data_IF_399766513015
#
_entry.id   IF_399766513015
#
_cell.length_a   1.000
_cell.length_b   1.000
_cell.length_c   1.000
_cell.angle_alpha   90.00
_cell.angle_beta   90.00
_cell.angle_gamma   90.00
#
_symmetry.space_group_name_H-M   'P 1'
#
loop_
_entity.id
_entity.type
_entity.pdbx_description
1 polymer ?
#
# COMPACT_ATOMS: atom_id res chain seq x y z
N UNK A 1 4.91 -22.94 -2.99
CA UNK A 1 3.53 -22.92 -2.85
C UNK A 1 2.39 -21.89 -1.97
N UNK A 2 3.32 -20.26 -2.42
CA UNK A 2 3.06 -19.28 -1.87
C UNK A 2 2.31 -17.85 -2.74
N UNK A 3 2.20 -18.00 -4.06
CA UNK A 3 1.72 -17.60 -4.81
C UNK A 3 -0.07 -17.39 -4.80
N UNK A 4 -0.78 -18.12 -4.40
CA UNK A 4 -2.38 -17.96 -4.21
C UNK A 4 -2.89 -16.71 -3.61
N UNK A 5 -2.17 -16.13 -2.32
CA UNK A 5 -2.65 -14.99 -1.32
C UNK A 5 -2.72 -13.77 -2.21
N UNK A 6 -1.94 -13.59 -2.96
CA UNK A 6 -1.79 -11.75 -3.19
C UNK A 6 -3.02 -11.49 -4.61
N UNK A 7 -3.74 -13.03 -5.17
CA UNK A 7 -5.03 -12.69 -5.98
C UNK A 7 -6.63 -12.13 -5.10
N UNK A 8 -6.69 -12.47 -3.96
CA UNK A 8 -7.68 -12.41 -3.19
C UNK A 8 -8.09 -10.71 -2.85
N UNK A 9 -6.91 -9.91 -2.69
CA UNK A 9 -7.11 -8.56 -2.37
C UNK A 9 -7.03 -7.48 -3.49
N UNK A 10 -6.81 -8.03 -4.48
CA UNK A 10 -6.36 -7.63 -6.08
C UNK A 10 -7.75 -7.92 -6.17
N UNK A 11 -8.29 -9.16 -5.85
CA UNK A 11 -9.62 -9.18 -7.05
C UNK A 11 -11.04 -8.00 -6.14
N UNK A 12 -10.99 -8.16 -4.69
CA UNK A 12 -11.81 -7.88 -4.45
C UNK A 12 -12.04 -6.06 -4.56
N UNK A 13 -10.91 -5.52 -5.00
CA UNK A 13 -10.81 -4.09 -5.62
C UNK A 13 -11.01 -4.08 -7.14
N UNK A 14 -10.72 -5.07 -8.09
CA UNK A 14 -10.86 -5.13 -9.26
C UNK A 14 -12.74 -6.02 -9.44
N UNK A 15 -13.24 -6.14 -8.93
CA UNK A 15 -14.45 -6.57 -9.55
C UNK A 15 -15.60 -5.66 -8.97
N UNK A 16 -14.78 -4.45 -8.02
CA UNK A 16 -16.15 -3.24 -8.25
C UNK A 16 -15.72 -2.51 -9.54
N UNK A 17 -14.93 -2.31 -10.45
CA UNK A 17 -14.55 -1.67 -11.49
C UNK A 17 -14.98 -2.08 -12.78
N UNK A 18 -15.86 -3.25 -13.12
CA UNK A 18 -16.42 -3.72 -13.97
C UNK A 18 -17.79 -3.45 -14.78
N UNK A 19 -18.18 -2.26 -14.16
CA UNK A 19 -19.97 -2.30 -14.65
C UNK A 19 -20.11 -0.84 -14.73
N UNK A 20 -18.68 0.50 -14.84
CA UNK A 20 -18.82 1.93 -14.76
C UNK A 20 -18.50 2.43 -16.38
N UNK A 21 -19.12 1.80 -17.60
CA UNK A 21 -19.42 2.40 -18.90
C UNK A 21 -20.58 2.51 -19.11
N UNK A 22 -21.21 3.65 -18.59
CA UNK A 22 -22.43 4.00 -18.86
C UNK A 22 -21.95 5.37 -19.99
N UNK A 23 -22.37 5.46 -21.35
CA UNK A 23 -22.14 7.04 -22.11
C UNK A 23 -23.32 7.82 -21.36
N UNK A 24 -22.52 9.15 -21.27
CA UNK A 24 -22.91 10.30 -21.23
C UNK A 24 -23.08 11.36 -22.85
N UNK A 25 -23.75 11.10 -23.13
CA UNK A 25 -24.15 12.20 -24.64
C UNK A 25 -23.83 13.45 -24.14
N UNK A 26 -22.65 14.41 -24.18
CA UNK A 26 -23.00 16.23 -24.49
C UNK A 26 -23.89 16.56 -25.46
N UNK A 27 -24.44 17.68 -24.58
CA UNK A 27 -25.11 18.47 -24.79
C UNK A 27 -24.42 20.10 -24.58
N UNK A 28 -24.78 20.58 -25.77
CA UNK A 28 -23.97 21.77 -25.74
C UNK A 28 -25.30 22.61 -25.04
N UNK A 29 -25.03 23.81 -24.73
CA UNK A 29 -25.43 24.94 -24.03
C UNK A 29 -26.18 26.18 -25.11
N UNK A 30 -27.41 26.43 -24.98
CA UNK A 30 -28.03 27.11 -25.12
C UNK A 30 -28.65 27.91 -24.51
N UNK A 31 -28.12 29.22 -24.60
CA UNK A 31 -28.44 30.62 -23.77
C UNK A 31 -29.79 31.02 -24.03
N UNK A 32 -30.38 30.78 -22.77
CA UNK A 32 -31.12 32.04 -22.45
C UNK A 32 -32.44 31.92 -21.65
N UNK A 33 -32.86 32.98 -20.39
CA UNK A 33 -33.78 33.00 -19.82
C UNK A 33 -33.19 32.29 -18.27
N UNK A 34 -33.31 33.87 -17.68
CA UNK A 34 -33.40 33.70 -16.15
C UNK A 34 -34.71 33.64 -15.64
N UNK A 35 -35.64 33.08 -14.37
CA UNK A 35 -36.03 33.48 -14.15
C UNK A 35 -35.82 32.65 -12.63
N UNK A 36 -36.39 33.54 -11.20
CA UNK A 36 -35.78 33.28 -10.15
C UNK A 36 -36.83 32.02 -9.27
N UNK A 37 -36.38 31.00 -9.01
CA UNK A 37 -37.33 30.15 -7.55
C UNK A 37 -37.63 28.96 -8.23
N UNK A 38 -37.15 27.99 -8.52
CA UNK A 38 -37.57 26.39 -7.90
C UNK A 38 -35.96 26.16 -7.68
N UNK A 39 -36.45 25.88 -6.36
CA UNK A 39 -34.60 24.40 -6.35
C UNK A 39 -35.20 23.43 -6.75
N UNK A 40 -34.01 23.01 -8.13
CA UNK A 40 -34.17 21.99 -8.79
C UNK A 40 -33.67 21.12 -8.09
N UNK A 41 -34.41 20.28 -7.50
CA UNK A 41 -34.08 18.76 -6.87
C UNK A 41 -33.11 18.11 -7.73
N UNK A 42 -32.40 18.51 -7.13
CA UNK A 42 -30.90 17.79 -7.78
C UNK A 42 -31.08 16.43 -8.40
N UNK A 43 -31.26 15.60 -9.55
CA UNK A 43 -31.46 14.43 -10.00
C UNK A 43 -30.95 13.49 -8.95
N UNK A 44 -31.70 12.57 -8.44
CA UNK A 44 -31.53 10.93 -7.73
C UNK A 44 -30.30 10.49 -8.14
N UNK A 45 -29.18 10.57 -7.43
CA UNK A 45 -28.03 9.90 -7.82
C UNK A 45 -28.45 8.47 -8.52
N UNK A 46 -28.07 7.55 -9.35
CA UNK A 46 -28.30 6.20 -10.15
C UNK A 46 -27.78 5.48 -8.90
N UNK A 47 -28.78 4.16 -8.34
CA UNK A 47 -28.84 3.44 -7.79
C UNK A 47 -27.94 2.48 -8.61
N UNK A 48 -27.06 2.12 -7.43
CA UNK A 48 -25.55 1.14 -8.05
C UNK A 48 -25.58 0.10 -7.02
N UNK A 49 -25.60 -0.94 -6.69
CA UNK A 49 -25.80 -2.26 -6.07
C UNK A 49 -26.96 -1.35 -4.98
N UNK A 50 -28.01 -1.19 -5.18
CA UNK A 50 -28.94 -0.87 -3.96
C UNK A 50 -28.92 0.79 -3.49
N UNK A 51 -27.55 1.18 -3.46
CA UNK A 51 -27.19 2.56 -3.06
C UNK A 51 -27.24 3.72 -3.91
N UNK A 52 -27.60 4.93 -3.25
CA UNK A 52 -27.38 6.51 -3.95
C UNK A 52 -25.93 6.65 -4.01
N UNK A 53 -25.33 6.63 -4.90
CA UNK A 53 -23.94 6.75 -5.18
C UNK A 53 -23.60 7.87 -5.78
N UNK A 54 -22.72 8.38 -5.48
CA UNK A 54 -21.93 9.48 -5.57
C UNK A 54 -20.62 9.71 -6.14
N UNK A 55 -19.86 10.72 -6.74
CA UNK A 55 -18.23 9.82 -6.08
C UNK A 55 -17.43 10.34 -8.22
N UNK A 56 -16.41 9.84 -8.04
CA UNK A 56 -15.41 10.20 -8.93
C UNK A 56 -14.61 9.35 -9.02
N UNK A 57 -14.22 9.14 -10.46
CA UNK A 57 -13.17 8.19 -10.75
C UNK A 57 -11.95 8.70 -12.00
N UNK A 58 -10.61 8.83 -11.64
CA UNK A 58 -10.01 9.51 -12.55
C UNK A 58 -8.56 8.07 -13.20
N UNK A 59 -8.67 8.04 -14.45
CA UNK A 59 -8.09 6.87 -14.88
C UNK A 59 -7.46 7.41 -15.83
N UNK A 60 -6.50 7.10 -16.70
CA UNK A 60 -5.57 7.42 -17.91
C UNK A 60 -4.47 6.51 -18.49
N UNK A 61 -3.68 7.00 -18.76
CA UNK A 61 -2.15 6.28 -19.44
C UNK A 61 -1.52 7.50 -19.06
N UNK A 62 -0.31 6.39 -18.17
CA UNK A 62 0.39 8.01 -18.17
C UNK A 62 1.92 7.40 -19.08
N UNK A 63 2.57 8.80 -19.82
CA UNK A 63 3.79 8.17 -20.05
C UNK A 63 4.92 8.62 -19.46
N UNK A 64 6.13 7.93 -19.28
CA UNK A 64 7.38 8.47 -18.78
C UNK A 64 8.40 7.99 -19.26
N UNK A 65 9.12 9.33 -19.66
CA UNK A 65 10.35 9.67 -20.48
C UNK A 65 11.39 10.16 -19.83
N UNK A 66 12.29 9.49 -19.71
CA UNK A 66 13.44 9.89 -18.73
C UNK A 66 14.84 10.13 -19.57
N UNK A 67 15.21 11.10 -19.28
CA UNK A 67 17.17 11.58 -20.13
C UNK A 67 17.72 11.98 -19.24
N UNK A 68 18.65 11.13 -18.89
CA UNK A 68 19.67 11.18 -17.76
C UNK A 68 19.75 9.70 -16.98
N UNK A 69 20.21 10.04 -15.70
CA UNK A 69 20.23 9.21 -14.89
C UNK A 69 18.84 8.68 -14.53
N UNK A 70 18.75 7.11 -14.59
CA UNK A 70 17.61 6.48 -14.36
C UNK A 70 17.25 6.01 -12.80
N UNK A 71 18.71 6.38 -12.27
CA UNK A 71 18.67 5.41 -10.84
C UNK A 71 18.15 6.41 -9.92
N UNK A 72 18.30 8.06 -10.37
CA UNK A 72 18.09 9.14 -9.39
C UNK A 72 16.26 9.24 -9.88
N UNK A 73 16.22 8.73 -10.76
CA UNK A 73 14.95 9.10 -11.22
C UNK A 73 14.12 8.14 -10.68
N UNK A 74 14.55 7.06 -10.41
CA UNK A 74 13.92 6.22 -9.35
C UNK A 74 14.16 6.26 -8.00
N UNK A 75 14.79 6.96 -7.44
CA UNK A 75 15.25 7.24 -6.40
C UNK A 75 13.72 8.40 -5.93
N UNK A 76 13.95 9.48 -6.94
CA UNK A 76 12.56 10.71 -6.31
C UNK A 76 11.66 10.31 -7.15
N UNK A 77 11.17 9.70 -8.31
CA UNK A 77 9.77 9.78 -8.68
C UNK A 77 9.34 8.25 -9.23
N UNK A 78 10.40 7.21 -9.57
CA UNK A 78 10.13 6.13 -10.07
C UNK A 78 8.11 5.67 -10.15
N UNK A 79 8.04 6.81 -11.16
CA UNK A 79 6.62 6.79 -12.02
C UNK A 79 6.82 6.53 -13.38
N UNK A 80 6.51 5.04 -13.82
CA UNK A 80 6.30 3.72 -14.49
C UNK A 80 5.39 4.48 -15.46
N UNK A 81 5.29 4.52 -17.16
CA UNK A 81 4.33 4.04 -18.30
C UNK A 81 3.09 3.10 -17.87
N UNK A 82 2.21 3.48 -18.59
CA UNK A 82 0.93 2.05 -18.26
C UNK A 82 0.19 2.84 -17.84
N UNK A 83 -0.84 1.92 -18.07
CA UNK A 83 -2.47 2.40 -17.29
C UNK A 83 -2.58 2.39 -15.85
N UNK A 84 -3.48 3.66 -15.38
CA UNK A 84 -3.27 3.69 -14.44
C UNK A 84 -4.76 4.60 -13.66
N UNK A 85 -5.48 3.93 -12.54
CA UNK A 85 -6.29 4.60 -11.94
C UNK A 85 -5.73 5.53 -10.80
N UNK A 86 -6.12 6.65 -11.50
CA UNK A 86 -4.89 8.14 -10.39
C UNK A 86 -5.98 8.15 -9.24
N UNK A 87 -7.31 8.57 -9.39
CA UNK A 87 -8.10 8.09 -8.03
C UNK A 87 -9.52 7.84 -8.21
N UNK A 88 -9.98 7.57 -7.05
CA UNK A 88 -11.14 6.77 -6.94
C UNK A 88 -11.75 7.39 -5.65
N UNK A 89 -12.93 8.34 -5.53
CA UNK A 89 -13.31 8.64 -4.39
C UNK A 89 -14.78 8.56 -5.06
N UNK A 90 -15.64 7.36 -4.35
CA UNK A 90 -17.16 7.11 -4.19
C UNK A 90 -17.55 6.70 -2.64
N UNK A 91 -18.57 7.27 -2.49
CA UNK A 91 -19.76 7.23 -1.54
C UNK A 91 -20.63 6.92 -2.05
N UNK A 92 -21.90 5.86 -1.24
CA UNK A 92 -23.07 5.96 -1.23
C UNK A 92 -23.61 6.12 0.21
N UNK A 93 -25.42 5.83 -0.27
CA UNK A 93 -26.11 5.84 1.15
C UNK A 93 -27.00 4.76 0.52
N UNK A 94 -27.75 4.18 1.24
CA UNK A 94 -29.08 3.16 1.49
C UNK A 94 -30.39 3.96 1.24
N UNK A 95 -31.16 3.39 -0.10
CA UNK A 95 -32.48 4.12 0.58
C UNK A 95 -32.86 3.60 1.65
N UNK A 96 -33.87 4.43 2.72
CA UNK A 96 -34.96 4.30 3.70
C UNK A 96 -36.04 3.27 3.72
N UNK A 97 -35.31 2.28 4.17
CA UNK A 97 -36.42 0.87 4.26
C UNK A 97 -35.51 -0.45 3.94
N UNK A 98 -34.56 0.22 3.53
CA UNK A 98 -33.30 -0.60 2.13
C UNK A 98 -32.65 -1.94 3.64
N UNK A 99 -33.05 -3.31 3.04
CA UNK A 99 -32.45 -4.07 3.95
C UNK A 99 -31.01 -4.08 3.18
N UNK A 100 -29.90 -3.76 2.99
CA UNK A 100 -28.82 -3.49 1.94
C UNK A 100 -27.61 -4.24 3.45
N UNK A 101 -26.19 -4.61 2.66
CA UNK A 101 -25.33 -5.08 3.83
C UNK A 101 -24.88 -3.56 5.13
N UNK A 102 -25.27 -2.81 3.98
CA UNK A 102 -24.67 -1.48 4.66
C UNK A 102 -25.65 -0.09 4.91
N UNK A 103 -25.62 0.57 5.23
CA UNK A 103 -26.22 1.85 5.22
C UNK A 103 -25.32 2.77 4.34
N UNK A 104 -24.09 2.74 4.62
CA UNK A 104 -23.34 4.27 3.74
C UNK A 104 -21.88 3.59 3.62
N UNK A 105 -21.42 3.41 2.65
CA UNK A 105 -19.71 3.44 2.47
C UNK A 105 -19.41 4.71 2.08
N UNK A 106 -18.30 4.02 1.80
CA UNK A 106 -16.66 5.51 0.98
C UNK A 106 -15.57 4.67 0.93
N UNK A 107 -15.63 4.23 -0.34
CA UNK A 107 -14.33 3.86 -0.82
C UNK A 107 -13.59 5.14 -1.52
N UNK A 108 -12.32 5.38 -1.11
CA UNK A 108 -10.93 6.23 -1.44
C UNK A 108 -9.76 5.45 -2.13
N UNK A 109 -9.30 5.89 -3.40
CA UNK A 109 -8.18 5.07 -3.58
C UNK A 109 -7.23 5.78 -4.61
N UNK A 110 -6.06 5.32 -4.36
CA UNK A 110 -4.98 6.50 -5.45
C UNK A 110 -3.74 5.58 -5.72
N UNK A 111 -2.95 5.91 -6.54
CA UNK A 111 -1.87 5.17 -7.52
C UNK A 111 -2.02 4.01 -7.89
N UNK A 112 -3.59 3.27 -7.63
CA UNK A 112 -3.61 2.32 -8.62
C UNK A 112 -3.35 1.65 -10.06
N UNK A 113 -2.38 0.60 -10.26
CA UNK A 113 -2.01 0.50 -11.52
C UNK A 113 -0.66 0.43 -12.10
N UNK A 114 0.18 0.51 -10.56
CA UNK A 114 1.37 0.71 -10.52
C UNK A 114 2.67 1.62 -10.42
N UNK A 115 1.94 2.92 -9.47
CA UNK A 115 2.51 3.60 -8.80
C UNK A 115 3.17 2.97 -7.60
N UNK A 116 4.63 3.58 -6.86
CA UNK A 116 5.19 3.33 -6.37
C UNK A 116 4.65 3.11 -5.06
N UNK A 117 3.09 3.94 -4.61
CA UNK A 117 2.81 4.43 -3.31
C UNK A 117 1.70 4.39 -3.12
N UNK A 118 0.61 3.30 -3.76
CA UNK A 118 -1.01 3.47 -3.82
C UNK A 118 -1.34 3.40 -2.29
N UNK A 119 -2.70 4.02 -2.39
CA UNK A 119 -3.47 3.89 -1.36
C UNK A 119 -4.90 3.44 -1.19
N UNK A 120 -5.61 3.08 -0.48
CA UNK A 120 -7.11 2.63 -0.56
C UNK A 120 -7.67 2.63 0.91
N UNK A 121 -8.72 3.25 1.06
CA UNK A 121 -9.40 3.19 2.02
C UNK A 121 -10.88 2.86 2.28
N UNK A 122 -11.77 2.02 2.64
CA UNK A 122 -13.21 1.47 2.29
C UNK A 122 -13.62 1.94 4.02
N UNK A 123 -14.94 2.28 3.93
CA UNK A 123 -15.50 2.09 5.10
C UNK A 123 -16.73 1.46 4.85
N UNK A 124 -17.32 1.11 6.15
CA UNK A 124 -18.87 0.32 6.04
C UNK A 124 -19.63 0.92 6.97
N UNK A 125 -20.59 1.46 7.13
CA UNK A 125 -21.35 1.88 8.56
C UNK A 125 -22.91 1.07 7.92
N UNK A 126 -23.12 0.18 9.18
CA UNK A 126 -25.10 0.14 9.02
C UNK A 126 -25.13 0.29 10.47
N UNK A 127 -25.85 1.17 10.72
CA UNK A 127 -26.64 1.80 11.39
C UNK A 127 -27.39 0.52 13.14
N UNK A 128 -26.23 0.58 14.01
CA UNK A 128 -26.71 0.39 15.41
C UNK A 128 -26.34 -1.59 15.19
N UNK A 129 -25.33 -1.75 13.83
CA UNK A 129 -25.04 -2.95 14.07
C UNK A 129 -23.23 -2.85 13.92
N UNK A 130 -23.20 -2.57 13.17
CA UNK A 130 -21.79 -2.34 12.75
C UNK A 130 -21.06 -1.11 12.18
N UNK A 131 -19.55 -1.01 12.36
CA UNK A 131 -18.91 -0.31 11.51
C UNK A 131 -17.50 -1.11 11.19
N UNK A 132 -16.94 -1.01 9.62
CA UNK A 132 -16.32 -1.61 8.98
C UNK A 132 -15.30 -0.36 8.26
N UNK A 133 -13.83 -0.78 8.76
CA UNK A 133 -12.54 0.33 8.11
C UNK A 133 -11.49 -0.38 7.82
N UNK A 134 -11.49 -0.58 6.42
CA UNK A 134 -10.55 -1.15 5.52
C UNK A 134 -9.17 -0.11 5.30
N UNK A 135 -7.82 -0.38 5.87
CA UNK A 135 -7.23 0.63 4.74
C UNK A 135 -5.62 -0.40 4.25
N UNK A 136 -5.46 0.16 2.95
CA UNK A 136 -4.14 -0.37 2.52
C UNK A 136 -3.47 0.67 2.26
N UNK A 137 -2.05 0.51 2.38
CA UNK A 137 -0.71 1.42 2.05
C UNK A 137 0.42 0.84 1.55
N UNK A 138 1.06 1.16 0.60
CA UNK A 138 2.37 0.66 0.05
C UNK A 138 3.48 1.79 0.33
N UNK A 139 4.76 1.96 0.46
CA UNK A 139 5.54 2.47 0.18
C UNK A 139 6.30 1.71 -0.93
N UNK A 140 7.33 2.30 -1.52
CA UNK A 140 8.60 1.83 -2.34
C UNK A 140 9.78 2.76 -1.93
N UNK A 141 10.82 2.59 -1.53
CA UNK A 141 11.88 2.71 -1.57
C UNK A 141 12.89 2.09 -1.81
N UNK A 142 13.18 3.28 -2.90
CA UNK A 142 14.86 2.84 -3.36
C UNK A 142 15.96 3.83 -3.48
N UNK A 143 17.32 2.59 -3.06
CA UNK A 143 18.18 3.48 -3.06
C UNK A 143 19.30 3.23 -4.62
N UNK A 144 18.85 4.27 -5.40
CA UNK A 144 20.50 4.39 -6.37
C UNK A 144 21.46 4.97 -6.15
N UNK A 145 21.91 4.32 -5.37
CA UNK A 145 23.48 4.46 -5.14
C UNK A 145 24.63 4.33 -6.22
N UNK A 146 24.67 5.34 -7.04
CA UNK A 146 26.34 4.98 -7.73
C UNK A 146 27.98 4.59 -6.78
N UNK A 147 27.34 3.24 -6.88
CA UNK A 147 28.61 2.59 -5.77
C UNK A 147 29.82 2.97 -6.88
N UNK A 148 29.61 3.22 -8.18
CA UNK A 148 31.23 3.84 -8.57
C UNK A 148 31.58 5.13 -8.08
N UNK A 149 31.09 5.64 -7.54
CA UNK A 149 31.31 7.00 -7.13
C UNK A 149 32.05 6.75 -5.53
N UNK A 150 31.31 6.24 -5.22
CA UNK A 150 31.73 6.15 -3.74
C UNK A 150 32.54 5.21 -3.03
N UNK A 151 33.53 4.22 -3.75
CA UNK A 151 34.39 3.64 -3.74
C UNK A 151 35.97 3.81 -4.52
N UNK A 152 36.46 5.24 -4.21
CA UNK A 152 37.70 5.43 -5.19
C UNK A 152 39.17 4.57 -4.38
N UNK A 153 38.67 3.48 -3.99
CA UNK A 153 39.98 2.74 -2.81
C UNK A 153 40.21 1.30 -3.31
N UNK A 154 39.68 0.97 -4.47
CA UNK A 154 40.40 -0.35 -4.56
C UNK A 154 41.65 -0.28 -5.65
N UNK A 155 42.47 -1.14 -4.76
CA UNK A 155 43.65 -1.34 -5.50
C UNK A 155 43.04 -3.14 -6.69
N UNK A 156 43.29 -2.79 -7.91
CA UNK A 156 42.96 -3.92 -8.47
C UNK A 156 42.38 -5.38 -8.47
N UNK A 157 40.92 -5.48 -8.41
CA UNK A 157 40.40 -6.98 -8.62
C UNK A 157 39.17 -7.04 -7.75
N UNK A 158 39.14 -6.46 -6.61
CA UNK A 158 38.17 -6.62 -5.73
C UNK A 158 36.83 -5.77 -5.92
N UNK A 159 36.51 -4.49 -6.74
CA UNK A 159 36.08 -3.55 -7.37
C UNK A 159 34.79 -4.25 -8.45
N UNK A 160 35.68 -4.98 -9.16
CA UNK A 160 35.02 -5.25 -10.26
C UNK A 160 32.69 -5.54 -10.21
N UNK A 161 32.62 -6.49 -8.82
CA UNK A 161 31.36 -6.75 -8.29
C UNK A 161 30.55 -5.47 -7.86
N UNK A 162 31.22 -4.58 -6.95
CA UNK A 162 30.83 -3.44 -6.86
C UNK A 162 30.21 -2.45 -8.03
N UNK A 163 30.92 -2.03 -9.06
CA UNK A 163 30.89 -1.48 -10.12
C UNK A 163 29.41 -1.36 -10.78
N UNK A 164 28.71 -2.79 -10.90
CA UNK A 164 27.56 -3.11 -11.29
C UNK A 164 26.03 -2.13 -10.64
N UNK A 165 25.67 -1.20 -11.35
CA UNK A 165 24.45 -0.79 -11.55
C UNK A 165 23.70 -1.96 -9.98
N UNK A 166 23.54 -1.15 -8.23
CA UNK A 166 22.58 -2.19 -7.89
C UNK A 166 21.34 -1.54 -7.60
N UNK A 167 20.48 -2.26 -7.97
CA UNK A 167 18.99 -1.91 -7.71
C UNK A 167 18.01 -2.50 -6.77
N UNK A 168 18.74 -1.61 -5.16
CA UNK A 168 18.26 -1.53 -4.20
C UNK A 168 17.04 -0.69 -3.75
N UNK A 169 16.09 -1.77 -3.64
CA UNK A 169 14.65 -1.06 -3.64
C UNK A 169 13.93 -2.20 -2.61
N UNK A 170 13.06 -1.62 -1.39
CA UNK A 170 12.12 -2.30 -0.95
C UNK A 170 11.09 -1.66 -0.91
N UNK A 171 9.96 -2.39 -0.86
CA UNK A 171 8.03 -2.43 -0.90
C UNK A 171 7.72 -2.70 0.69
N UNK A 172 7.21 -1.53 1.23
CA UNK A 172 6.78 -1.72 2.36
C UNK A 172 5.51 -1.82 2.46
N UNK A 173 4.17 -2.80 2.75
CA UNK A 173 2.73 -2.83 1.79
C UNK A 173 2.33 -2.88 3.91
N UNK A 174 1.13 -1.97 4.13
CA UNK A 174 0.39 -1.75 5.31
C UNK A 174 -0.83 -2.10 4.84
N UNK A 175 -1.74 -3.26 5.87
CA UNK A 175 -2.87 -3.02 5.70
C UNK A 175 -3.35 -3.51 6.90
N UNK A 176 -4.87 -2.64 7.22
CA UNK A 176 -5.44 -2.49 8.25
C UNK A 176 -6.91 -2.90 8.14
N UNK A 177 -7.53 -3.36 8.83
CA UNK A 177 -8.98 -3.83 9.54
C UNK A 177 -9.28 -3.61 10.76
N UNK A 178 -10.69 -2.45 10.95
CA UNK A 178 -11.04 -2.61 11.74
C UNK A 178 -12.66 -3.03 11.76
N UNK A 179 -13.26 -3.82 12.37
CA UNK A 179 -14.32 -4.43 12.63
C UNK A 179 -15.05 -4.08 14.51
N UNK A 180 -16.25 -3.37 14.33
CA UNK A 180 -16.96 -2.90 15.45
C UNK A 180 -18.51 -3.17 15.15
N UNK A 181 -18.55 -4.44 16.19
CA UNK A 181 -19.86 -4.54 16.16
C UNK A 181 -20.64 -4.37 17.38
N UNK A 182 -22.18 -3.90 17.48
CA UNK A 182 -22.77 -3.58 18.21
C UNK A 182 -23.85 -4.82 18.39
N UNK A 183 -23.49 -5.51 19.58
CA UNK A 183 -24.44 -6.58 19.71
C UNK A 183 -25.74 -5.94 20.38
N UNK A 184 -25.32 -5.10 21.66
CA UNK A 184 -26.97 -4.97 22.05
C UNK A 184 -26.00 -3.15 22.41
N UNK A 185 -27.07 -2.58 22.49
CA UNK A 185 -26.91 -1.41 23.49
C UNK A 185 -26.16 -1.01 24.49
N UNK A 186 -25.62 -2.08 25.14
CA UNK A 186 -24.04 -2.26 26.19
C UNK A 186 -23.53 -2.97 26.23
N UNK A 187 -23.60 -4.17 24.78
CA UNK A 187 -22.22 -4.95 24.55
C UNK A 187 -21.46 -4.43 23.07
N UNK A 188 -20.64 -4.28 23.09
CA UNK A 188 -19.64 -3.94 22.09
C UNK A 188 -18.61 -5.23 21.77
N UNK A 189 -18.22 -5.62 20.36
CA UNK A 189 -17.25 -6.49 20.01
C UNK A 189 -16.28 -5.72 19.30
N UNK A 190 -14.77 -5.80 19.24
CA UNK A 190 -14.02 -4.92 18.30
C UNK A 190 -13.24 -6.23 17.99
N UNK A 191 -12.95 -6.29 16.49
CA UNK A 191 -11.99 -6.77 15.72
C UNK A 191 -10.79 -6.05 15.18
N UNK A 192 -10.06 -6.23 15.14
CA UNK A 192 -8.57 -5.62 14.46
C UNK A 192 -7.57 -6.37 13.92
N UNK A 193 -7.44 -6.33 12.62
CA UNK A 193 -6.05 -7.21 12.04
C UNK A 193 -5.33 -6.01 11.32
N UNK A 194 -4.20 -6.57 11.64
CA UNK A 194 -2.74 -5.45 11.07
C UNK A 194 -1.78 -6.62 10.77
N UNK A 195 -1.76 -6.11 8.96
CA UNK A 195 -0.59 -6.84 8.10
C UNK A 195 0.43 -5.70 7.68
N UNK A 196 1.64 -6.14 7.94
CA UNK A 196 3.03 -5.49 7.09
C UNK A 196 3.96 -6.77 7.13
N UNK A 197 3.86 -6.05 5.16
CA UNK A 197 5.14 -6.96 4.93
C UNK A 197 6.20 -5.92 4.35
N UNK A 198 7.13 -5.89 4.54
CA UNK A 198 8.64 -5.44 3.26
C UNK A 198 9.35 -6.49 3.12
N UNK A 199 9.28 -6.18 1.85
CA UNK A 199 10.03 -7.37 0.91
C UNK A 199 11.21 -6.16 0.09
N UNK A 200 12.24 -6.67 -0.75
CA UNK A 200 13.23 -6.10 -1.75
C UNK A 200 14.91 -6.77 -1.00
N UNK A 201 15.29 -5.48 -1.35
CA UNK A 201 16.79 -5.85 -1.19
C UNK A 201 17.28 -4.12 -0.98
N UNK A 202 18.56 -4.41 -0.04
CA UNK A 202 18.67 -3.39 0.87
C UNK A 202 20.58 -4.00 0.95
N UNK A 203 21.23 -2.48 1.23
CA UNK A 203 22.87 -3.08 1.51
C UNK A 203 22.99 -2.77 3.34
N UNK A 204 23.39 -3.43 3.46
CA UNK A 204 24.00 -3.17 4.44
C UNK A 204 26.18 -3.37 4.92
N UNK A 205 26.94 -2.81 5.68
CA UNK A 205 28.27 -2.98 5.89
C UNK A 205 28.16 -3.72 7.00
N UNK A 206 29.45 -4.65 6.69
CA UNK A 206 29.78 -5.71 8.32
C UNK A 206 31.45 -4.82 7.97
N UNK A 207 31.89 -4.96 9.14
CA UNK A 207 33.21 -4.83 9.41
C UNK A 207 33.70 -6.11 9.58
N UNK A 208 34.90 -7.13 8.94
CA UNK A 208 35.12 -8.45 9.17
C UNK A 208 36.24 -8.27 9.78
N UNK A 209 36.32 -8.63 10.72
CA UNK A 209 37.19 -9.09 11.33
C UNK A 209 38.14 -10.11 11.26
N UNK A 210 38.95 -10.39 10.02
CA UNK A 210 39.52 -11.48 9.52
C UNK A 210 40.57 -12.19 10.25
N UNK A 211 40.50 -12.91 11.18
CA UNK A 211 41.62 -13.57 11.78
C UNK A 211 42.78 -14.36 10.61
N UNK A 212 42.44 -14.53 9.33
CA UNK A 212 43.66 -14.49 8.47
C UNK A 212 44.73 -13.95 8.47
N UNK A 213 46.03 -14.56 7.87
CA UNK A 213 47.16 -14.07 7.79
C UNK A 213 46.96 -12.85 6.55
N UNK A 214 47.66 -12.03 7.11
CA UNK A 214 47.70 -10.34 6.49
C UNK A 214 48.33 -10.83 4.45
N UNK A 215 48.18 -12.08 4.30
CA UNK A 215 49.09 -12.40 2.67
C UNK A 215 48.01 -12.39 2.18
N UNK A 216 46.80 -12.83 2.40
CA UNK A 216 46.26 -13.68 1.75
C UNK A 216 44.87 -12.23 1.28
N UNK A 217 44.55 -11.44 2.25
CA UNK A 217 43.70 -10.37 2.03
C UNK A 217 44.32 -8.52 2.73
N UNK A 218 45.25 -8.89 2.91
CA UNK A 218 46.40 -7.77 2.87
C UNK A 218 45.61 -6.40 4.88
N UNK A 219 46.37 -5.74 4.55
CA UNK A 219 45.68 -4.92 5.94
C UNK A 219 44.56 -3.91 5.72
N UNK A 220 44.36 -4.31 3.96
CA UNK A 220 43.01 -3.55 3.32
C UNK A 220 41.66 -4.13 4.33
N UNK A 221 41.68 -5.44 4.27
CA UNK A 221 40.77 -6.03 4.76
C UNK A 221 40.09 -6.14 6.41
N UNK A 222 41.09 -5.48 7.08
CA UNK A 222 41.11 -5.40 9.02
C UNK A 222 40.31 -4.31 9.52
N UNK A 223 40.29 -2.77 8.14
CA UNK A 223 39.70 -1.47 8.42
C UNK A 223 39.10 -1.30 7.46
N UNK A 224 38.28 -2.02 7.03
CA UNK A 224 37.16 -1.44 6.21
C UNK A 224 36.50 -2.41 6.12
N UNK A 225 34.83 -2.07 5.79
CA UNK A 225 33.41 -2.42 5.92
C UNK A 225 33.10 -2.70 4.60
N UNK A 226 32.51 -4.13 4.72
CA UNK A 226 32.39 -4.83 3.34
C UNK A 226 31.09 -4.43 3.21
N UNK A 227 30.87 -4.09 2.17
CA UNK A 227 29.22 -3.93 1.52
C UNK A 227 28.71 -5.40 1.15
N UNK A 228 27.63 -5.52 1.46
CA UNK A 228 26.85 -6.91 1.46
C UNK A 228 25.14 -6.46 0.89
N UNK A 229 24.88 -7.14 -0.12
CA UNK A 229 23.26 -7.39 -0.29
C UNK A 229 22.57 -8.16 0.75
N UNK A 230 21.82 -7.52 1.19
CA UNK A 230 20.52 -7.51 2.71
C UNK A 230 19.72 -7.66 1.76
N UNK A 231 18.80 -9.06 1.79
CA UNK A 231 17.46 -9.24 0.94
C UNK A 231 16.99 -9.21 2.12
N UNK A 232 15.39 -8.41 2.62
CA UNK A 232 14.31 -8.36 3.30
C UNK A 232 13.47 -9.22 2.44
N UNK A 233 12.83 -9.60 3.44
CA UNK A 233 11.47 -10.59 3.24
C UNK A 233 10.99 -10.31 4.87
N UNK A 234 10.33 -9.60 5.31
CA UNK A 234 9.59 -9.43 6.56
C UNK A 234 8.20 -9.56 6.43
N UNK A 235 7.66 -10.18 7.33
CA UNK A 235 6.00 -10.56 7.84
C UNK A 235 5.62 -10.54 8.97
N UNK A 236 4.59 -9.38 9.23
CA UNK A 236 4.02 -9.11 10.53
C UNK A 236 2.42 -9.56 10.48
N UNK A 237 1.64 -10.06 11.17
CA UNK A 237 0.50 -10.19 11.64
C UNK A 237 0.31 -10.00 12.63
N UNK A 238 -1.00 -8.72 12.91
CA UNK A 238 -1.77 -8.71 14.59
C UNK A 238 -3.17 -8.53 14.14
N UNK A 239 -3.69 -9.92 15.27
CA UNK A 239 -5.03 -10.04 15.16
C UNK A 239 -5.22 -9.60 16.72
N UNK A 240 -6.25 -8.38 16.87
CA UNK A 240 -6.90 -8.13 18.29
C UNK A 240 -8.07 -8.72 18.85
N UNK A 241 -8.74 -8.98 19.32
CA UNK A 241 -10.11 -8.91 19.62
C UNK A 241 -10.24 -8.57 21.23
N UNK A 242 -11.78 -7.81 20.80
CA UNK A 242 -12.08 -7.12 22.74
C UNK A 242 -13.44 -7.09 22.62
N UNK A 243 -13.81 -6.69 23.49
CA UNK A 243 -15.02 -6.65 24.40
C UNK A 243 -15.72 -6.19 25.32
N UNK A 244 -16.76 -4.50 24.83
CA UNK A 244 -16.69 -4.13 25.45
C UNK A 244 -18.08 -3.99 25.90
N UNK A 245 -18.12 -3.84 27.52
CA UNK A 245 -19.74 -4.12 28.23
C UNK A 245 -19.59 -2.54 29.18
N UNK A 246 -21.23 -2.26 28.94
CA UNK A 246 -21.13 -0.90 29.82
C UNK A 246 -22.76 -1.21 30.61
N UNK A 247 -22.53 -1.34 32.40
CA UNK A 247 -23.74 -1.40 32.96
C UNK A 247 -23.84 0.08 33.78
N UNK A 248 -24.88 0.46 33.58
CA UNK A 248 -24.70 1.89 34.30
C UNK A 248 -23.43 3.05 34.28
N UNK A 249 -22.73 3.56 34.85
CA UNK A 249 -22.07 3.98 35.00
C UNK A 249 -20.52 3.28 34.72
N UNK A 250 -20.15 2.46 34.99
CA UNK A 250 -19.36 1.29 34.78
C UNK A 250 -19.27 0.79 33.25
N UNK A 251 -18.01 0.69 32.79
CA UNK A 251 -17.73 -0.10 31.32
C UNK A 251 -16.51 -0.95 31.68
N UNK A 252 -16.64 -2.44 31.11
CA UNK A 252 -15.63 -2.57 31.37
C UNK A 252 -15.14 -3.03 29.93
N UNK A 253 -13.54 -3.12 29.55
CA UNK A 253 -12.93 -3.05 28.42
C UNK A 253 -12.09 -4.57 28.51
N UNK A 254 -12.22 -5.50 27.36
CA UNK A 254 -11.37 -6.93 27.73
C UNK A 254 -11.02 -6.69 26.22
N UNK A 255 -9.35 -7.10 25.78
CA UNK A 255 -8.68 -7.41 24.71
C UNK A 255 -7.59 -8.20 25.03
N UNK A 256 -7.78 -9.25 23.95
CA UNK A 256 -6.60 -9.90 23.60
C UNK A 256 -5.90 -9.98 22.08
N UNK A 257 -4.91 -10.31 22.33
CA UNK A 257 -4.22 -9.86 20.61
C UNK A 257 -3.45 -11.00 20.54
N UNK A 258 -3.08 -11.44 19.49
CA UNK A 258 -1.85 -12.61 19.18
C UNK A 258 -1.18 -11.65 17.93
N UNK A 259 0.36 -11.80 17.78
CA UNK A 259 1.20 -11.35 16.97
C UNK A 259 2.02 -12.41 16.74
N UNK A 260 2.01 -12.45 15.19
CA UNK A 260 3.59 -13.11 14.38
C UNK A 260 4.42 -11.97 13.85
N UNK A 261 5.59 -12.81 13.81
CA UNK A 261 6.52 -12.19 13.00
C UNK A 261 7.29 -13.08 12.27
N UNK A 262 7.52 -12.92 11.11
CA UNK A 262 8.34 -13.63 10.54
C UNK A 262 9.57 -12.88 9.60
N UNK A 263 10.69 -13.32 9.52
CA UNK A 263 11.93 -12.94 8.79
C UNK A 263 12.58 -13.94 7.82
N UNK A 264 12.58 -13.39 6.68
CA UNK A 264 13.74 -14.37 6.08
C UNK A 264 14.58 -13.79 4.98
N UNK A 265 15.72 -13.78 6.02
CA UNK A 265 17.23 -13.35 5.86
C UNK A 265 18.32 -14.52 5.18
N UNK A 266 19.12 -13.90 4.23
CA UNK A 266 19.51 -14.61 3.64
C UNK A 266 21.14 -13.46 3.38
N UNK A 267 22.13 -13.22 3.98
CA UNK A 267 23.30 -11.99 3.49
C UNK A 267 24.38 -12.77 2.60
N UNK A 268 24.47 -11.89 1.32
CA UNK A 268 25.60 -12.70 0.59
C UNK A 268 26.45 -11.80 0.39
N UNK A 269 28.02 -12.05 0.77
CA UNK A 269 28.93 -11.06 -0.25
C UNK A 269 28.71 -10.62 -1.42
N UNK A 270 28.88 -9.38 -1.75
CA UNK A 270 29.08 -9.23 -2.57
C UNK A 270 30.60 -9.59 -3.63
N UNK A 271 31.27 -9.79 -2.92
CA UNK A 271 32.95 -10.28 -2.66
C UNK A 271 32.97 -11.42 -3.30
N UNK A 272 32.14 -12.57 -3.25
CA UNK A 272 32.20 -13.64 -4.06
C UNK A 272 32.22 -13.89 -4.93
N UNK A 273 33.50 -14.48 -5.80
CA UNK A 273 33.59 -14.46 -7.27
C UNK A 273 32.07 -15.90 -7.39
N UNK A 274 32.09 -15.16 -8.79
CA UNK A 274 31.41 -16.76 -9.22
C UNK A 274 31.91 -17.73 -9.54
#
# INVERSE_FOLDING_TARGET
MRSKIYFVTAAAILFFLGTLVSWGQEQTPNAQNVEPNAQEAKPAAPLQWGFNTDGQVSFGYRFASVKGDMSEYNDIYNLRSGFRLFDVDLSGRAPEGSHLFADSYSLMASGLGGDPNPAGQLTLHKDKLYDLRINYRQSYYYWGQNDNAVLPLSPSGITAGLLNDHNWATVRRLGSMNLNVRATDHLQFTFEYNRESRDGMTQTTRSLDYPGSSSTWGSFARANPFLMAAPVDELSNRITGGISYTLRNWTFHYRVGYQSFSQNESWNSLLTPA
#
